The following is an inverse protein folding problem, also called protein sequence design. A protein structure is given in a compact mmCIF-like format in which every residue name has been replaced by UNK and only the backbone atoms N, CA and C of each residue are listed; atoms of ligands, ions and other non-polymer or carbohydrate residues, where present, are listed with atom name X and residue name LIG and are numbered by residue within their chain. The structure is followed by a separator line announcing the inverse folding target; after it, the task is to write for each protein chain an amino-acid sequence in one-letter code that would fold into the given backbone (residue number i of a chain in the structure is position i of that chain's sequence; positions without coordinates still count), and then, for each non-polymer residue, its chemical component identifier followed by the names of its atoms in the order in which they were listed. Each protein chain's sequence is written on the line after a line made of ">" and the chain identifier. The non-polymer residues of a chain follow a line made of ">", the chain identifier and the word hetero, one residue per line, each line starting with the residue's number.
data_IF_192539513282
#
_entry.id   IF_192539513282
#
_cell.length_a   1.000
_cell.length_b   1.000
_cell.length_c   1.000
_cell.angle_alpha   90.00
_cell.angle_beta   90.00
_cell.angle_gamma   90.00
#
_symmetry.space_group_name_H-M   'P 1'
#
loop_
_entity.id
_entity.type
_entity.pdbx_description
1 polymer ?
#
# COMPACT_ATOMS: atom_id res chain seq x y z
N UNK A 1 1.45 -9.35 -0.85
CA UNK A 1 0.46 -8.46 -0.33
C UNK A 1 -1.09 -9.67 -0.06
N UNK A 2 -1.16 -9.36 -1.03
CA UNK A 2 -2.82 -10.20 -0.93
C UNK A 2 -2.83 -11.27 0.29
N UNK A 3 -2.45 -12.46 0.20
CA UNK A 3 -2.00 -13.44 1.05
C UNK A 3 -2.00 -13.15 2.60
N UNK A 4 -1.45 -12.09 2.74
CA UNK A 4 -1.37 -11.70 4.57
C UNK A 4 -2.77 -11.15 4.99
N UNK A 5 -3.19 -10.51 3.46
CA UNK A 5 -4.15 -9.01 4.10
C UNK A 5 -5.35 -10.00 3.65
N UNK A 6 -5.79 -11.46 3.25
CA UNK A 6 -6.84 -12.45 3.19
C UNK A 6 -6.80 -13.01 4.52
N UNK A 7 -5.65 -13.49 5.12
CA UNK A 7 -4.95 -14.14 6.69
C UNK A 7 -5.67 -13.28 7.76
N UNK A 8 -5.15 -12.10 7.55
CA UNK A 8 -5.74 -11.47 8.91
C UNK A 8 -6.83 -10.96 8.76
N UNK A 9 -7.79 -10.60 7.89
CA UNK A 9 -9.03 -10.21 7.95
C UNK A 9 -9.68 -11.58 7.88
N UNK A 10 -9.86 -12.88 7.88
CA UNK A 10 -10.66 -13.96 7.78
C UNK A 10 -10.77 -14.24 9.61
N UNK A 11 -9.18 -14.06 10.52
CA UNK A 11 -9.78 -13.80 11.65
C UNK A 11 -10.43 -12.58 12.56
N UNK A 12 -11.54 -13.05 13.39
CA UNK A 12 -12.42 -11.96 13.61
C UNK A 12 -11.71 -11.38 15.02
N UNK A 13 -10.93 -12.48 15.36
CA UNK A 13 -9.63 -11.31 16.94
C UNK A 13 -8.48 -11.03 16.11
N UNK A 14 -7.89 -10.63 15.41
CA UNK A 14 -7.04 -10.16 14.72
C UNK A 14 -7.35 -8.73 14.17
N UNK A 15 -6.91 -8.06 15.63
CA UNK A 15 -6.97 -6.45 15.34
C UNK A 15 -6.32 -5.98 14.32
N UNK A 16 -5.01 -6.34 13.53
CA UNK A 16 -4.36 -5.88 12.78
C UNK A 16 -4.91 -4.91 11.62
N UNK A 17 -4.58 -3.54 11.51
CA UNK A 17 -5.02 -2.92 10.32
C UNK A 17 -4.16 -2.82 9.39
N UNK A 18 -4.42 -3.33 8.04
CA UNK A 18 -4.16 -3.61 6.68
C UNK A 18 -4.07 -2.16 6.13
N UNK A 19 -3.27 -1.20 5.69
CA UNK A 19 -3.28 -0.38 4.75
C UNK A 19 -2.29 -0.56 3.60
N UNK A 20 -2.88 -0.78 2.11
CA UNK A 20 -1.92 -1.35 0.75
C UNK A 20 -2.00 0.23 0.35
N UNK A 21 -1.00 0.78 -0.60
CA UNK A 21 -0.18 1.64 -1.74
C UNK A 21 -0.36 0.90 -2.67
N UNK A 22 -1.42 0.42 -3.50
CA UNK A 22 -0.89 -0.35 -4.71
C UNK A 22 -0.01 0.57 -6.30
N UNK A 23 1.07 0.79 -6.67
CA UNK A 23 1.27 0.84 -8.32
C UNK A 23 1.10 0.15 -9.37
N UNK A 24 0.66 0.85 -9.94
CA UNK A 24 0.91 0.17 -11.43
C UNK A 24 0.58 0.72 -12.51
N UNK A 25 1.49 0.22 -13.84
CA UNK A 25 1.71 1.18 -14.52
C UNK A 25 -0.10 2.29 -15.54
N UNK A 26 -0.89 0.79 -15.60
CA UNK A 26 -2.37 1.63 -16.09
C UNK A 26 -3.55 0.93 -15.16
N UNK A 27 -4.61 1.60 -15.86
CA UNK A 27 -5.79 1.11 -14.78
C UNK A 27 -5.95 -0.77 -14.86
N UNK A 28 -5.61 -1.19 -16.40
CA UNK A 28 -5.65 -2.18 -16.82
C UNK A 28 -4.87 -3.23 -16.31
N UNK A 29 -4.00 -2.49 -15.70
CA UNK A 29 -2.75 -3.25 -15.09
C UNK A 29 -2.65 -3.62 -13.77
N UNK A 30 -4.11 -3.19 -12.99
CA UNK A 30 -3.97 -3.46 -11.80
C UNK A 30 -4.83 -4.72 -11.11
N UNK A 31 -3.79 -5.83 -10.82
CA UNK A 31 -4.31 -7.13 -10.95
C UNK A 31 -4.97 -7.76 -9.74
N UNK A 32 -5.92 -8.29 -9.95
CA UNK A 32 -7.30 -8.47 -8.48
C UNK A 32 -7.99 -7.32 -7.90
N UNK A 33 -7.74 -6.24 -8.58
CA UNK A 33 -9.01 -5.01 -8.52
C UNK A 33 -10.00 -5.37 -7.68
N UNK A 34 -10.97 -6.34 -8.52
CA UNK A 34 -11.99 -6.51 -7.80
C UNK A 34 -12.15 -6.97 -6.76
N UNK A 35 -11.33 -8.23 -6.32
CA UNK A 35 -11.02 -9.05 -5.39
C UNK A 35 -10.56 -8.10 -4.27
N UNK A 36 -9.73 -6.94 -4.03
CA UNK A 36 -9.35 -5.62 -3.67
C UNK A 36 -10.44 -4.97 -3.17
N UNK A 37 -10.70 -4.17 -4.12
CA UNK A 37 -11.87 -3.70 -3.54
C UNK A 37 -13.25 -4.44 -2.70
N UNK A 38 -13.53 -5.58 -3.19
CA UNK A 38 -14.28 -6.47 -2.40
C UNK A 38 -14.05 -6.10 -0.81
N UNK A 39 -12.60 -6.97 -0.83
CA UNK A 39 -12.14 -6.43 0.66
C UNK A 39 -12.60 -5.30 1.67
N UNK A 40 -11.93 -4.00 0.60
CA UNK A 40 -12.23 -3.14 1.27
C UNK A 40 -13.44 -2.54 2.08
N UNK A 41 -14.73 -3.18 0.79
CA UNK A 41 -15.99 -3.13 0.97
C UNK A 41 -16.37 -3.93 1.89
N UNK A 42 -15.73 -4.85 2.11
CA UNK A 42 -16.17 -6.24 3.48
C UNK A 42 -15.68 -5.43 5.08
N UNK A 43 -14.45 -5.20 5.00
CA UNK A 43 -13.99 -4.76 5.89
C UNK A 43 -12.94 -3.14 5.77
N UNK A 44 -14.23 -2.41 6.00
CA UNK A 44 -13.71 -0.80 5.75
C UNK A 44 -13.17 0.00 6.62
N UNK A 45 -13.31 -0.49 8.17
CA UNK A 45 -12.17 -0.41 9.25
C UNK A 45 -11.21 -1.06 9.84
N UNK A 46 -10.32 -2.07 8.87
CA UNK A 46 -9.43 -3.00 9.11
C UNK A 46 -8.68 -2.77 7.51
N UNK A 47 -9.09 -2.93 6.78
CA UNK A 47 -8.52 -2.90 5.53
C UNK A 47 -8.64 -0.94 4.57
N UNK A 48 -7.39 -0.20 4.48
CA UNK A 48 -7.44 0.42 3.50
C UNK A 48 -6.89 0.45 2.77
N UNK A 49 -7.09 0.57 1.65
CA UNK A 49 -6.96 0.79 0.10
C UNK A 49 -6.57 1.65 -0.86
N UNK A 50 -5.67 2.18 -1.38
CA UNK A 50 -5.36 3.18 -2.08
C UNK A 50 -4.56 3.41 -3.55
N UNK A 51 -4.91 3.52 -4.80
CA UNK A 51 -3.92 2.84 -5.91
C UNK A 51 -2.88 4.54 -6.31
N UNK A 52 -2.21 3.95 -6.94
CA UNK A 52 -1.42 4.84 -7.78
C UNK A 52 -1.18 4.27 -9.35
N UNK A 53 -1.22 5.33 -10.51
CA UNK A 53 -0.69 4.47 -11.79
C UNK A 53 0.25 5.77 -12.36
N UNK A 54 1.07 5.14 -13.19
CA UNK A 54 1.96 6.07 -13.97
C UNK A 54 1.08 6.91 -14.99
N UNK A 55 -0.01 5.87 -15.44
CA UNK A 55 -0.70 6.83 -17.12
C UNK A 55 -2.19 6.62 -16.80
N UNK A 56 -2.39 7.22 -15.51
CA UNK A 56 -4.25 7.20 -15.15
C UNK A 56 -4.87 7.69 -16.17
N UNK A 57 -6.22 7.28 -16.43
CA UNK A 57 -7.18 8.18 -17.46
C UNK A 57 -7.68 9.41 -16.87
N UNK A 58 -8.39 10.17 -17.18
CA UNK A 58 -8.76 11.28 -17.29
C UNK A 58 -9.06 11.59 -15.63
N UNK A 59 -10.32 10.74 -15.55
CA UNK A 59 -11.26 10.63 -14.59
C UNK A 59 -10.96 9.57 -13.04
N UNK A 60 -9.48 9.45 -13.37
CA UNK A 60 -8.85 8.92 -11.83
C UNK A 60 -9.08 9.50 -11.25
N UNK A 61 -9.59 8.52 -9.95
CA UNK A 61 -9.63 9.00 -8.64
C UNK A 61 -8.74 9.02 -7.56
N UNK A 62 -7.69 8.14 -7.36
CA UNK A 62 -6.83 8.33 -7.07
C UNK A 62 -5.40 8.82 -7.39
N UNK A 63 -4.56 8.65 -6.60
CA UNK A 63 -2.71 9.07 -7.04
C UNK A 63 -2.51 8.85 -8.15
N UNK A 64 -1.79 9.56 -8.97
CA UNK A 64 -0.71 9.74 -10.17
C UNK A 64 0.42 9.98 -10.11
N UNK A 65 1.35 8.69 -10.52
CA UNK A 65 2.86 8.61 -11.03
C UNK A 65 3.63 7.63 -9.59
N UNK A 66 4.48 7.46 -9.82
CA UNK A 66 5.48 6.65 -8.56
C UNK A 66 5.12 6.80 -7.10
N UNK A 67 5.05 5.87 -6.44
CA UNK A 67 5.46 6.09 -4.64
C UNK A 67 5.98 7.68 -4.63
N UNK A 68 5.11 7.95 -3.97
CA UNK A 68 5.69 9.48 -2.88
C UNK A 68 6.15 9.65 -1.76
N UNK A 69 6.54 10.28 -1.29
CA UNK A 69 6.42 11.04 0.40
C UNK A 69 4.60 11.33 0.83
N UNK A 70 4.52 12.11 -0.08
CA UNK A 70 2.82 12.54 0.29
C UNK A 70 1.88 11.39 0.17
N UNK A 71 2.18 10.98 -0.98
CA UNK A 71 0.91 9.29 -0.75
C UNK A 71 1.04 8.56 0.31
N UNK A 72 3.02 8.17 0.70
CA UNK A 72 2.66 7.44 1.70
C UNK A 72 2.35 8.26 3.21
N UNK A 73 2.43 9.49 3.30
CA UNK A 73 2.02 9.83 4.29
C UNK A 73 0.25 9.98 4.58
N UNK A 74 -0.31 10.12 3.68
CA UNK A 74 -1.63 10.26 3.30
C UNK A 74 -2.22 9.15 3.77
N UNK A 75 -1.83 7.98 3.16
CA UNK A 75 -2.20 6.41 2.80
C UNK A 75 -1.71 5.20 3.63
N UNK A 76 -0.53 5.49 4.32
CA UNK A 76 0.25 4.43 5.41
C UNK A 76 -0.01 4.94 6.47
N UNK A 77 -0.11 4.26 7.71
CA UNK A 77 -0.01 4.69 8.98
C UNK A 77 1.71 5.12 9.49
N UNK A 78 1.47 6.35 10.13
CA UNK A 78 2.73 6.94 10.56
C UNK A 78 3.80 6.38 11.01
N UNK A 79 4.94 6.34 11.49
CA UNK A 79 5.81 5.59 11.99
C UNK A 79 5.70 5.72 13.30
N UNK A 80 5.59 4.04 14.19
CA UNK A 80 5.49 3.48 15.33
C UNK A 80 5.71 2.33 15.83
N UNK A 81 6.05 2.26 16.78
CA UNK A 81 6.68 0.81 17.38
C UNK A 81 5.83 -0.59 17.16
N UNK A 82 4.52 -0.63 16.43
CA UNK A 82 3.87 -1.65 16.16
C UNK A 82 3.11 -1.02 15.06
N UNK A 83 3.96 -0.41 13.95
CA UNK A 83 3.88 -0.44 12.36
C UNK A 83 5.03 -0.97 11.89
N UNK A 84 4.84 -2.55 10.87
CA UNK A 84 5.58 -2.81 10.06
C UNK A 84 4.92 -2.86 8.47
N UNK A 85 5.84 -1.87 7.45
CA UNK A 85 5.66 -1.83 5.95
C UNK A 85 6.97 -2.88 5.10
N UNK A 86 5.89 -3.57 4.56
CA UNK A 86 6.18 -4.44 3.74
C UNK A 86 5.78 -3.91 2.19
N UNK A 87 7.28 -4.28 1.79
CA UNK A 87 7.50 -4.10 0.13
C UNK A 87 8.09 -5.13 -0.52
N UNK A 88 7.37 -4.99 -1.96
CA UNK A 88 7.51 -6.13 -2.70
C UNK A 88 6.82 -5.08 -4.07
N UNK A 89 8.11 -5.25 -4.76
CA UNK A 89 7.67 -4.68 -6.58
C UNK A 89 9.13 -4.57 -7.44
N UNK A 90 9.10 -4.11 -8.17
CA UNK A 90 10.38 -3.85 -8.81
C UNK A 90 11.57 -3.21 -8.29
N UNK A 91 13.14 -3.76 -8.49
CA UNK A 91 13.85 -2.99 -7.76
C UNK A 91 14.21 -1.83 -7.77
N UNK A 92 13.77 -1.20 -8.84
CA UNK A 92 13.50 0.61 -8.89
C UNK A 92 12.91 1.03 -8.16
N UNK A 93 11.59 0.55 -8.28
CA UNK A 93 10.33 1.18 -7.33
C UNK A 93 11.14 1.19 -5.89
N UNK A 94 11.46 -0.13 -5.36
CA UNK A 94 11.77 -0.35 -3.75
C UNK A 94 12.67 1.12 -3.63
N UNK A 95 14.04 0.64 -4.63
CA UNK A 95 14.72 1.72 -4.27
C UNK A 95 14.96 3.02 -4.09
N UNK A 96 14.31 3.67 -5.30
CA UNK A 96 14.39 5.01 -5.80
C UNK A 96 13.00 5.53 -5.25
N UNK A 97 11.64 5.05 -5.07
CA UNK A 97 10.32 5.77 -4.88
C UNK A 97 10.09 5.28 -3.06
N UNK A 98 10.50 3.86 -3.11
CA UNK A 98 10.04 3.90 -1.43
C UNK A 98 10.88 3.90 -0.30
N UNK A 99 11.65 2.83 -1.07
CA UNK A 99 13.04 3.72 0.18
C UNK A 99 13.50 5.09 1.27
N UNK A 100 13.39 5.99 -0.08
CA UNK A 100 14.02 7.66 0.37
C UNK A 100 12.91 8.34 0.57
N UNK A 101 11.67 7.86 0.32
CA UNK A 101 10.37 8.27 0.93
C UNK A 101 9.74 8.18 1.96
N UNK A 102 10.45 6.84 2.84
CA UNK A 102 10.22 6.38 3.83
C UNK A 102 11.19 6.78 4.73
N UNK A 103 12.47 7.03 4.44
CA UNK A 103 13.35 7.69 5.44
C UNK A 103 13.25 9.11 5.69
N UNK A 104 12.64 10.17 4.36
CA UNK A 104 12.19 10.99 4.64
C UNK A 104 11.55 11.61 5.64
N UNK A 105 10.08 10.22 6.07
CA UNK A 105 9.26 10.47 6.51
C UNK A 105 9.74 9.79 8.31
N UNK A 106 10.82 9.35 8.38
CA UNK A 106 10.80 8.83 9.58
C UNK A 106 11.27 7.42 9.74
N UNK A 107 10.40 6.35 9.66
CA UNK A 107 9.95 5.48 9.11
C UNK A 107 11.58 4.80 9.45
N UNK A 108 12.30 3.96 10.49
CA UNK A 108 13.18 2.97 10.47
C UNK A 108 13.35 1.81 9.26
N UNK A 109 14.74 1.14 9.60
CA UNK A 109 15.41 0.12 8.67
C UNK A 109 14.55 -1.01 9.33
N UNK A 110 14.62 -1.16 10.72
CA UNK A 110 13.74 -2.19 11.23
C UNK A 110 12.17 -2.31 11.07
N UNK A 111 11.63 -1.16 10.79
CA UNK A 111 9.83 -0.89 10.08
C UNK A 111 10.07 -1.63 8.95
N UNK A 112 10.78 -2.03 8.29
CA UNK A 112 10.69 -2.53 6.64
C UNK A 112 11.00 -3.59 6.21
N UNK A 113 10.42 -4.26 5.56
CA UNK A 113 10.40 -5.56 5.01
C UNK A 113 10.29 -5.49 3.43
N UNK A 114 11.25 -6.14 2.84
CA UNK A 114 11.29 -5.96 1.05
C UNK A 114 11.18 -7.86 0.99
N UNK A 115 10.45 -7.93 -0.04
CA UNK A 115 10.87 -9.39 -0.16
C UNK A 115 10.85 -9.80 -1.30
#
# INVERSE_FOLDING_TARGET
>A
MLQLIRAILKDPEDTTQCFLLFANQTEKDIILREDLEELQAQYPNHFKLWFTLDHPPEDWAYSKGFVSADMIQEHLPAPGDDVLLLLCGPPPMVQLACHPNLDKLGYSQKMRFTY
#
